data_IF_869653131183
#
_entry.id   IF_869653131183
#
_cell.length_a   1.000
_cell.length_b   1.000
_cell.length_c   1.000
_cell.angle_alpha   90.00
_cell.angle_beta   90.00
_cell.angle_gamma   90.00
#
_symmetry.space_group_name_H-M   'P 1'
#
loop_
_entity.id
_entity.type
_entity.pdbx_description
1 polymer ?
#
# COMPACT_ATOMS: atom_id res chain seq x y z
N UNK A 1 22.38 7.72 -29.73
CA UNK A 1 21.24 8.02 -27.98
C UNK A 1 20.48 6.33 -27.90
N UNK A 2 21.17 5.70 -27.00
CA UNK A 2 20.04 4.74 -26.57
C UNK A 2 20.30 5.07 -25.60
N UNK A 3 18.73 5.52 -24.34
CA UNK A 3 18.63 5.31 -23.19
C UNK A 3 17.64 4.23 -22.46
N UNK A 4 18.32 3.29 -23.05
CA UNK A 4 17.57 2.30 -21.82
C UNK A 4 17.71 2.66 -21.05
N UNK A 5 16.99 3.33 -20.15
CA UNK A 5 16.75 3.29 -18.87
C UNK A 5 17.08 2.17 -17.77
N UNK A 6 18.39 1.85 -17.68
CA UNK A 6 18.37 0.49 -16.58
C UNK A 6 17.82 1.05 -15.45
N UNK A 7 16.42 -0.12 -15.39
CA UNK A 7 16.12 0.40 -14.28
C UNK A 7 16.96 -0.30 -12.83
N UNK A 8 17.38 0.66 -12.01
CA UNK A 8 18.15 0.64 -11.09
C UNK A 8 17.88 0.00 -9.94
N UNK A 9 18.48 -0.49 -9.11
CA UNK A 9 18.19 -1.75 -7.98
C UNK A 9 17.13 -0.64 -7.02
N UNK A 10 17.20 0.42 -6.77
CA UNK A 10 16.84 1.44 -6.32
C UNK A 10 15.08 1.32 -6.95
N UNK A 11 14.93 1.52 -7.76
CA UNK A 11 13.69 1.66 -8.18
C UNK A 11 12.48 0.29 -8.14
N UNK A 12 13.35 -0.89 -8.75
CA UNK A 12 12.47 -2.03 -7.96
C UNK A 12 12.27 -2.49 -6.81
N UNK A 13 13.49 -1.78 -6.00
CA UNK A 13 13.13 -1.60 -3.94
C UNK A 13 12.32 -0.86 -3.94
N UNK A 14 12.07 0.55 -4.30
CA UNK A 14 10.57 0.97 -4.22
C UNK A 14 9.34 0.97 -4.49
N UNK A 15 9.17 0.19 -6.14
CA UNK A 15 8.31 -0.58 -6.40
C UNK A 15 7.36 -1.49 -5.54
N UNK A 16 8.45 -2.74 -5.08
CA UNK A 16 8.60 -3.70 -4.49
C UNK A 16 7.79 -2.84 -2.72
N UNK A 17 8.35 -1.90 -2.12
CA UNK A 17 7.76 -0.94 -0.66
C UNK A 17 6.49 -0.81 -1.29
N UNK A 18 6.57 -0.02 -2.36
CA UNK A 18 5.04 0.65 -2.55
C UNK A 18 3.94 0.08 -2.90
N UNK A 19 4.29 -0.98 -3.50
CA UNK A 19 3.25 -1.93 -3.63
C UNK A 19 2.79 -3.11 -2.77
N UNK A 20 3.27 -3.02 -1.84
CA UNK A 20 3.47 -4.32 -0.46
C UNK A 20 2.45 -2.83 0.57
N UNK A 21 3.39 -2.00 0.71
CA UNK A 21 2.04 -0.75 1.61
C UNK A 21 0.73 -0.38 0.86
N UNK A 22 0.80 -0.70 -0.25
CA UNK A 22 -0.49 0.00 -0.79
C UNK A 22 -1.53 -1.09 -1.25
N UNK A 23 -1.26 -2.66 -1.35
CA UNK A 23 -2.07 -3.56 -0.75
C UNK A 23 -2.71 -3.92 0.31
N UNK A 24 -1.69 -3.60 1.17
CA UNK A 24 -1.81 -4.10 2.67
C UNK A 24 -2.96 -3.14 2.95
N UNK A 25 -2.90 -1.76 2.61
CA UNK A 25 -3.89 -0.76 3.01
C UNK A 25 -5.23 -0.65 2.44
N UNK A 26 -4.79 -1.29 1.31
CA UNK A 26 -6.61 -1.72 0.53
C UNK A 26 -7.08 -2.68 1.19
N UNK A 27 -6.37 -3.69 1.49
CA UNK A 27 -6.71 -4.75 2.50
C UNK A 27 -7.55 -4.12 3.87
N UNK A 28 -6.72 -3.53 4.24
CA UNK A 28 -6.95 -3.30 5.77
C UNK A 28 -8.67 -2.54 5.84
N UNK A 29 -8.27 -1.84 4.81
CA UNK A 29 -9.49 -0.30 4.58
C UNK A 29 -10.86 -1.22 4.39
N UNK A 30 -10.42 -2.18 3.33
CA UNK A 30 -11.78 -3.02 3.02
C UNK A 30 -12.48 -3.97 4.12
N UNK A 31 -11.30 -4.35 4.64
CA UNK A 31 -11.81 -5.59 6.50
C UNK A 31 -12.26 -4.36 7.01
N UNK A 32 -12.16 -3.33 7.50
CA UNK A 32 -12.39 -2.65 8.37
C UNK A 32 -13.54 -1.51 7.78
N UNK A 33 -14.28 -1.59 6.91
CA UNK A 33 -15.66 -1.42 6.39
C UNK A 33 -16.14 -2.31 5.96
N UNK A 34 -16.17 -3.69 5.92
CA UNK A 34 -16.85 -4.97 6.42
C UNK A 34 -17.10 -5.13 7.66
N UNK A 35 -16.07 -5.20 8.50
CA UNK A 35 -16.21 -4.94 9.55
C UNK A 35 -17.51 -4.15 10.79
N UNK A 36 -17.34 -2.80 10.36
CA UNK A 36 -18.04 -1.77 10.40
C UNK A 36 -19.74 -1.90 10.23
N UNK A 37 -19.78 -2.82 8.78
CA UNK A 37 -21.33 -2.38 8.39
C UNK A 37 -21.58 -3.38 8.80
N UNK A 38 -20.81 -4.77 9.51
CA UNK A 38 -21.64 -5.98 10.43
C UNK A 38 -22.17 -5.38 11.13
N UNK A 39 -21.30 -4.25 12.23
CA UNK A 39 -21.95 -3.71 13.52
C UNK A 39 -22.70 -3.51 13.16
N UNK A 40 -22.91 -2.42 12.34
CA UNK A 40 -23.79 -1.39 11.91
C UNK A 40 -25.68 -2.65 11.88
N UNK A 41 -25.13 -3.09 10.73
CA UNK A 41 -26.22 -4.36 10.36
C UNK A 41 -27.09 -4.88 11.82
N UNK A 42 -26.18 -5.51 12.98
CA UNK A 42 -26.27 -5.93 14.07
C UNK A 42 -26.99 -4.54 14.55
N UNK A 43 -26.90 -3.65 14.86
CA UNK A 43 -27.65 -2.51 15.40
C UNK A 43 -29.27 -2.21 15.25
N UNK A 44 -28.54 -2.33 13.27
CA UNK A 44 -30.69 -2.24 12.64
C UNK A 44 -31.31 -3.22 12.94
N UNK A 45 -30.63 -4.23 12.82
CA UNK A 45 -31.44 -5.88 13.80
C UNK A 45 -32.00 -5.19 15.04
N UNK A 46 -30.80 -4.77 16.31
CA UNK A 46 -31.55 -4.91 17.48
C UNK A 46 -32.67 -3.85 17.36
N UNK A 47 -32.73 -2.24 16.51
CA UNK A 47 -33.60 -1.77 16.56
C UNK A 47 -35.03 -2.29 15.94
N UNK A 48 -34.97 -2.65 14.90
CA UNK A 48 -36.11 -3.56 14.08
C UNK A 48 -36.78 -4.27 15.36
N UNK A 49 -36.06 -5.28 16.22
CA UNK A 49 -36.75 -6.06 17.10
C UNK A 49 -37.80 -5.24 17.85
N UNK A 50 -37.48 -4.44 18.27
CA UNK A 50 -37.64 -3.50 19.21
C UNK A 50 -39.46 -2.72 18.45
N UNK A 51 -39.26 -2.56 17.15
CA UNK A 51 -40.33 -1.68 16.32
C UNK A 51 -41.21 -2.93 15.88
N UNK A 52 -40.83 -4.58 15.65
CA UNK A 52 -41.63 -5.77 15.72
C UNK A 52 -42.22 -6.07 17.06
N UNK A 53 -42.19 -5.59 18.56
CA UNK A 53 -42.50 -5.44 19.22
C UNK A 53 -43.91 -4.69 19.37
N UNK A 54 -43.43 -3.57 18.92
CA UNK A 54 -44.09 -2.09 18.77
C UNK A 54 -45.52 -2.39 17.09
N UNK A 55 -44.89 -3.24 16.15
CA UNK A 55 -45.15 -3.31 15.21
C UNK A 55 -46.93 -4.49 15.70
N UNK A 56 -46.39 -5.67 16.38
CA UNK A 56 -47.12 -6.58 17.23
C UNK A 56 -48.30 -6.04 18.08
N UNK A 57 -48.21 -4.86 18.99
CA UNK A 57 -48.61 -3.86 19.75
C UNK A 57 -50.13 -3.03 19.08
N UNK A 58 -49.60 -2.96 17.96
CA UNK A 58 -50.01 -2.24 17.00
C UNK A 58 -51.06 -2.63 16.74
N UNK A 59 -50.79 -3.98 15.87
CA UNK A 59 -51.76 -5.03 15.42
C UNK A 59 -53.17 -5.20 16.48
N UNK A 60 -52.35 -5.83 17.41
CA UNK A 60 -53.68 -6.02 18.77
C UNK A 60 -54.47 -4.97 18.87
N UNK A 61 -54.01 -3.84 18.97
CA UNK A 61 -54.81 -2.08 19.01
C UNK A 61 -55.77 -2.11 17.97
N UNK A 62 -55.04 -2.65 16.39
CA UNK A 62 -55.89 -2.52 15.35
C UNK A 62 -57.40 -2.91 15.50
N UNK A 63 -57.46 -4.46 16.15
CA UNK A 63 -58.78 -5.49 16.61
C UNK A 63 -59.81 -4.53 17.19
N UNK A 64 -59.23 -3.19 18.26
CA UNK A 64 -60.45 -2.11 18.36
C UNK A 64 -60.26 -0.83 17.75
N UNK A 65 -60.17 -1.20 16.90
CA UNK A 65 -60.02 0.42 15.32
C UNK A 65 -61.79 1.02 15.53
N UNK A 66 -62.53 -0.11 15.43
CA UNK A 66 -64.07 0.55 15.36
C UNK A 66 -64.13 0.78 16.59
N UNK A 67 -63.98 0.55 17.90
CA UNK A 67 -64.67 1.04 18.86
C UNK A 67 -64.78 2.25 19.27
N UNK A 68 -66.01 2.67 20.16
CA UNK A 68 -65.78 4.32 20.39
C UNK A 68 -65.13 4.04 21.49
N UNK A 69 -64.20 5.77 21.83
CA UNK A 69 -63.37 5.70 23.18
C UNK A 69 -64.11 5.76 24.27
N UNK A 70 -64.20 5.02 24.86
CA UNK A 70 -64.78 4.11 26.23
C UNK A 70 -63.77 4.19 27.08
N UNK A 71 -64.22 4.11 28.76
CA UNK A 71 -63.40 3.62 29.54
C UNK A 71 -62.86 2.47 29.66
N UNK A 72 -63.58 1.36 29.14
CA UNK A 72 -63.29 -0.48 28.90
C UNK A 72 -62.63 -0.12 27.59
N UNK A 73 -62.05 0.67 26.25
CA UNK A 73 -61.26 0.94 25.14
C UNK A 73 -59.98 1.80 26.13
N UNK A 74 -60.06 2.37 26.72
CA UNK A 74 -59.23 2.92 27.31
C UNK A 74 -58.32 1.79 28.56
N UNK A 75 -58.72 1.05 29.03
CA UNK A 75 -58.77 0.48 30.03
C UNK A 75 -57.50 -1.18 29.45
N UNK A 76 -58.36 -1.52 27.88
CA UNK A 76 -57.59 -2.27 27.01
C UNK A 76 -56.12 -1.55 26.57
N UNK A 77 -56.33 -0.27 26.04
CA UNK A 77 -55.04 -0.27 25.45
C UNK A 77 -54.44 0.42 26.52
N UNK A 78 -54.72 0.58 27.67
CA UNK A 78 -53.61 0.87 29.29
C UNK A 78 -52.92 -0.44 29.02
N UNK A 79 -53.83 -1.59 29.27
CA UNK A 79 -53.00 -3.31 29.41
C UNK A 79 -52.10 -3.66 28.48
N UNK A 80 -52.48 -3.16 26.84
CA UNK A 80 -51.79 -3.27 26.07
C UNK A 80 -50.21 -2.45 25.91
N UNK A 81 -50.19 -1.18 26.82
CA UNK A 81 -49.01 -0.30 27.03
C UNK A 81 -48.64 -1.00 28.14
N UNK A 82 -48.58 -1.30 29.32
CA UNK A 82 -48.12 -1.94 30.42
C UNK A 82 -47.69 -3.12 29.92
N UNK A 83 -47.09 -4.11 29.11
CA UNK A 83 -46.66 -5.52 28.60
C UNK A 83 -45.34 -5.03 27.90
N UNK A 84 -44.81 -3.43 27.41
CA UNK A 84 -43.49 -3.23 26.83
C UNK A 84 -43.24 -1.79 27.61
N UNK A 85 -41.78 -1.73 28.47
CA UNK A 85 -41.38 -1.67 29.01
C UNK A 85 -40.81 0.04 27.99
N UNK A 86 -40.72 0.08 26.75
CA UNK A 86 -40.32 0.84 26.11
C UNK A 86 -41.21 1.65 25.56
N UNK A 87 -42.49 0.87 25.60
CA UNK A 87 -43.66 1.73 24.62
C UNK A 87 -44.33 2.92 25.91
N UNK A 88 -44.56 4.15 25.26
CA UNK A 88 -45.15 5.17 26.09
C UNK A 88 -46.87 5.10 26.08
N UNK A 89 -47.29 4.58 24.83
CA UNK A 89 -48.36 4.95 24.52
C UNK A 89 -48.80 4.31 23.09
N UNK A 90 -50.18 3.63 23.34
CA UNK A 90 -50.85 3.07 22.16
C UNK A 90 -51.96 4.38 21.83
N UNK A 91 -52.16 4.59 20.50
CA UNK A 91 -53.50 5.36 20.25
C UNK A 91 -54.02 4.93 18.76
N UNK A 92 -55.49 5.08 18.89
CA UNK A 92 -56.24 5.20 17.50
C UNK A 92 -56.64 6.42 16.78
N UNK A 93 -56.31 6.13 15.68
CA UNK A 93 -56.76 7.70 14.86
C UNK A 93 -57.75 7.27 13.69
N UNK A 94 -58.73 8.02 13.63
CA UNK A 94 -60.03 7.22 12.88
C UNK A 94 -60.08 9.06 11.92
N UNK A 95 -60.15 8.52 10.34
CA UNK A 95 -60.59 9.72 9.56
C UNK A 95 -59.30 11.20 9.61
N UNK A 96 -58.07 10.43 10.28
CA UNK A 96 -57.12 11.64 10.75
C UNK A 96 -57.13 12.07 11.88
N UNK A 97 -58.07 11.70 12.64
CA UNK A 97 -58.38 12.81 13.98
C UNK A 97 -57.92 11.57 15.45
N UNK A 98 -57.49 11.84 16.25
CA UNK A 98 -57.20 11.24 17.44
C UNK A 98 -58.16 10.80 18.20
N UNK A 99 -58.66 9.67 18.29
CA UNK A 99 -59.98 9.11 18.57
C UNK A 99 -59.94 9.04 19.91
N UNK A 100 -58.50 7.95 20.30
CA UNK A 100 -58.88 7.09 21.81
C UNK A 100 -57.12 6.93 21.78
N UNK A 101 -56.46 7.70 23.03
CA UNK A 101 -55.03 7.28 23.51
C UNK A 101 -55.04 6.41 25.16
N UNK A 102 -54.30 5.73 24.89
CA UNK A 102 -54.10 5.24 26.20
C UNK A 102 -53.44 5.89 27.09
N UNK A 103 -52.58 6.92 26.74
CA UNK A 103 -52.03 8.17 27.73
C UNK A 103 -52.90 9.01 28.21
N UNK A 104 -53.77 9.75 27.35
CA UNK A 104 -54.58 11.14 26.84
C UNK A 104 -55.75 10.69 26.92
N UNK A 105 -56.30 9.95 26.76
CA UNK A 105 -57.88 9.08 27.07
C UNK A 105 -58.16 10.00 25.50
N UNK A 106 -59.18 10.85 25.45
CA UNK A 106 -59.82 11.28 24.07
C UNK A 106 -59.46 12.64 23.66
N UNK A 107 -58.38 13.22 24.65
CA UNK A 107 -57.62 14.35 24.22
C UNK A 107 -56.99 14.06 22.95
N UNK A 108 -56.57 14.89 22.39
CA UNK A 108 -56.28 15.08 20.96
C UNK A 108 -54.63 15.76 21.34
N UNK A 109 -53.61 15.05 20.93
CA UNK A 109 -52.32 15.55 21.62
C UNK A 109 -52.02 17.00 21.33
N UNK A 110 -52.70 17.54 20.58
CA UNK A 110 -52.69 18.83 19.91
C UNK A 110 -51.32 18.67 18.74
N UNK A 111 -51.08 17.88 18.26
CA UNK A 111 -50.09 17.49 16.92
C UNK A 111 -50.83 17.54 15.94
N UNK A 112 -50.78 18.36 14.59
CA UNK A 112 -50.81 18.76 14.15
C UNK A 112 -50.09 17.73 12.90
N UNK A 113 -50.16 16.81 12.45
CA UNK A 113 -49.04 15.29 12.18
C UNK A 113 -49.38 15.45 10.62
N UNK A 114 -48.33 15.84 9.73
CA UNK A 114 -48.71 15.49 8.61
C UNK A 114 -48.54 13.58 8.32
N UNK A 115 -48.18 13.21 9.40
CA UNK A 115 -48.02 11.73 9.52
C UNK A 115 -49.35 10.93 9.55
N UNK A 116 -51.20 11.24 9.06
CA UNK A 116 -52.07 11.12 9.53
C UNK A 116 -52.39 10.27 8.02
N UNK A 117 -51.08 9.72 7.36
CA UNK A 117 -51.25 9.19 6.20
C UNK A 117 -52.08 7.67 6.02
N UNK A 118 -52.86 7.40 5.61
CA UNK A 118 -53.57 6.27 5.80
C UNK A 118 -52.56 4.88 4.94
N UNK A 119 -52.14 5.30 4.28
CA UNK A 119 -50.82 4.14 2.99
C UNK A 119 -49.80 4.36 3.22
N UNK A 120 -49.10 4.44 4.39
CA UNK A 120 -47.60 4.61 4.06
C UNK A 120 -47.03 4.15 6.00
N UNK A 121 -46.64 3.24 6.51
CA UNK A 121 -46.05 3.14 7.68
C UNK A 121 -44.96 5.02 7.86
N UNK A 122 -44.97 5.53 8.77
CA UNK A 122 -44.56 6.63 9.09
C UNK A 122 -43.65 7.33 10.67
N UNK A 123 -42.68 7.80 11.11
CA UNK A 123 -41.97 7.90 11.82
C UNK A 123 -41.64 8.87 12.14
N UNK A 124 -41.96 10.03 12.83
CA UNK A 124 -41.95 11.01 13.80
C UNK A 124 -41.01 11.25 14.83
N UNK A 125 -40.61 12.38 15.30
CA UNK A 125 -39.71 12.61 16.84
C UNK A 125 -40.56 13.84 16.59
N UNK A 126 -40.91 13.57 18.50
CA UNK A 126 -42.31 14.54 18.87
C UNK A 126 -41.24 14.63 20.37
N UNK A 127 -41.65 16.02 20.88
CA UNK A 127 -41.02 15.90 22.35
C UNK A 127 -42.70 16.72 22.78
N UNK A 128 -42.73 16.04 24.04
CA UNK A 128 -44.26 16.23 24.41
C UNK A 128 -43.80 16.11 26.47
N UNK A 129 -44.21 16.59 26.80
CA UNK A 129 -44.42 16.58 28.85
C UNK A 129 -43.16 16.34 29.01
N UNK A 130 -42.07 17.08 29.08
CA UNK A 130 -40.76 16.97 28.55
C UNK A 130 -40.22 15.68 28.24
N UNK A 131 -40.63 15.33 27.57
CA UNK A 131 -39.76 13.71 27.16
C UNK A 131 -40.11 13.87 25.73
N UNK A 132 -38.74 13.30 25.16
CA UNK A 132 -38.72 12.98 23.56
C UNK A 132 -38.95 11.61 23.34
N UNK A 133 -39.87 11.52 22.09
CA UNK A 133 -40.94 10.37 21.78
C UNK A 133 -40.35 9.82 20.35
N UNK A 134 -40.31 8.66 19.55
CA UNK A 134 -40.87 8.35 18.46
C UNK A 134 -42.29 8.00 18.46
N UNK A 135 -42.90 8.91 17.41
CA UNK A 135 -44.27 8.04 17.05
C UNK A 135 -44.45 7.28 15.76
N UNK A 136 -44.54 5.98 15.97
CA UNK A 136 -44.92 5.15 14.21
C UNK A 136 -46.25 4.44 14.22
N UNK A 137 -46.37 5.13 12.96
CA UNK A 137 -47.61 5.40 12.55
C UNK A 137 -47.81 4.27 11.69
N UNK A 138 -49.21 2.91 12.21
CA UNK A 138 -49.10 2.60 11.30
C UNK A 138 -50.83 1.98 10.42
N UNK A 139 -50.17 2.08 8.95
CA UNK A 139 -51.99 2.01 8.42
C UNK A 139 -52.85 0.58 8.30
N UNK A 140 -53.98 0.63 8.87
CA UNK A 140 -54.48 -0.46 9.05
C UNK A 140 -56.15 -0.32 8.49
N UNK A 141 -56.22 -0.58 7.02
CA UNK A 141 -57.14 -0.41 6.50
C UNK A 141 -58.27 1.00 6.21
N UNK A 142 -57.20 1.81 5.79
CA UNK A 142 -57.93 3.47 6.11
C UNK A 142 -58.07 3.89 7.36
N UNK A 143 -57.32 3.36 8.45
CA UNK A 143 -57.48 4.17 9.78
C UNK A 143 -55.79 3.89 9.96
N UNK A 144 -55.46 4.44 11.53
CA UNK A 144 -54.13 4.60 11.67
C UNK A 144 -53.63 4.04 13.29
N UNK A 145 -52.99 3.35 13.45
CA UNK A 145 -52.93 2.98 15.11
C UNK A 145 -51.62 3.68 15.25
N UNK A 146 -50.96 4.76 16.23
CA UNK A 146 -49.57 5.06 16.42
C UNK A 146 -49.60 4.46 18.01
N UNK A 147 -48.39 4.11 17.67
CA UNK A 147 -47.47 3.69 18.73
C UNK A 147 -46.18 4.77 18.97
N UNK A 148 -46.09 5.06 20.63
CA UNK A 148 -45.26 5.92 20.83
C UNK A 148 -43.97 5.40 21.84
N UNK A 149 -42.75 5.77 21.66
CA UNK A 149 -41.58 4.89 22.18
C UNK A 149 -40.83 5.77 22.26
N UNK A 150 -40.42 5.75 23.62
CA UNK A 150 -39.22 6.59 24.49
C UNK A 150 -37.88 6.78 23.44
N UNK A 151 -37.53 7.95 22.89
CA UNK A 151 -36.44 8.45 22.18
C UNK A 151 -35.26 7.33 23.24
N UNK A 152 -35.13 7.89 24.50
CA UNK A 152 -34.27 7.51 25.28
C UNK A 152 -33.61 6.08 25.49
N UNK A 153 -35.17 5.16 25.10
CA UNK A 153 -34.74 3.79 25.00
C UNK A 153 -34.02 3.20 23.97
N UNK A 154 -33.99 4.25 22.60
CA UNK A 154 -33.40 4.19 21.45
C UNK A 154 -31.73 4.46 21.56
N UNK A 155 -31.88 5.84 22.31
CA UNK A 155 -30.69 6.60 22.45
C UNK A 155 -29.51 5.55 23.49
N UNK A 156 -30.25 4.64 24.38
CA UNK A 156 -29.38 3.89 25.26
C UNK A 156 -28.75 3.16 24.76
N UNK A 157 -29.69 2.62 23.54
CA UNK A 157 -28.43 0.85 22.72
C UNK A 157 -27.80 1.72 21.61
N UNK A 158 -27.90 2.98 21.13
CA UNK A 158 -26.59 3.44 20.43
C UNK A 158 -25.76 3.52 21.82
N UNK A 159 -25.85 4.39 22.77
CA UNK A 159 -24.74 4.39 23.33
C UNK A 159 -23.83 3.53 24.10
N UNK A 160 -24.81 2.25 24.05
CA UNK A 160 -24.36 0.64 24.59
C UNK A 160 -23.42 0.31 23.06
N UNK A 161 -23.88 0.54 22.29
CA UNK A 161 -23.41 0.25 21.12
C UNK A 161 -22.04 0.91 20.98
N UNK A 162 -22.12 2.37 20.41
CA UNK A 162 -20.44 2.82 20.59
C UNK A 162 -19.95 2.80 21.90
N UNK A 163 -19.93 2.24 23.05
CA UNK A 163 -18.92 2.45 24.07
C UNK A 163 -18.59 1.29 23.43
N UNK A 164 -19.26 -0.46 23.25
CA UNK A 164 -18.51 -1.61 22.64
C UNK A 164 -18.04 -1.56 20.98
N UNK A 165 -18.25 -0.97 20.15
CA UNK A 165 -17.54 -0.84 19.15
C UNK A 165 -16.54 -0.03 18.92
N UNK A 166 -16.53 1.15 19.50
CA UNK A 166 -15.89 2.21 19.46
C UNK A 166 -16.25 2.77 18.46
N UNK A 167 -17.95 2.67 17.39
CA UNK A 167 -18.20 3.79 16.40
C UNK A 167 -19.37 4.43 16.73
N UNK A 168 -18.98 5.77 16.45
CA UNK A 168 -20.06 6.98 16.71
C UNK A 168 -20.94 6.67 15.77
N UNK A 169 -22.28 6.76 16.26
CA UNK A 169 -23.22 6.29 15.49
C UNK A 169 -24.75 7.01 15.73
N UNK A 170 -25.72 7.16 14.69
CA UNK A 170 -26.59 8.71 14.62
C UNK A 170 -28.04 8.02 14.39
N UNK A 171 -28.77 7.91 15.07
CA UNK A 171 -30.49 7.65 14.39
C UNK A 171 -31.16 8.59 13.97
N UNK A 172 -31.59 8.65 12.21
CA UNK A 172 -32.00 9.55 11.56
C UNK A 172 -33.22 9.19 10.84
N UNK A 173 -34.32 9.58 10.64
CA UNK A 173 -35.50 9.73 10.21
C UNK A 173 -35.46 10.02 8.28
N UNK A 174 -34.66 10.89 8.63
CA UNK A 174 -34.52 11.61 7.06
C UNK A 174 -32.60 11.87 7.03
N UNK A 175 -32.29 10.83 6.43
CA UNK A 175 -30.87 11.09 6.07
C UNK A 175 -30.46 12.31 5.16
N UNK A 176 -29.87 13.38 5.77
CA UNK A 176 -29.12 13.77 4.54
C UNK A 176 -28.13 13.62 3.50
N UNK A 177 -27.99 14.17 2.53
CA UNK A 177 -27.25 13.52 1.64
C UNK A 177 -25.77 13.76 1.82
N UNK A 178 -25.49 13.74 3.21
CA UNK A 178 -24.02 13.20 3.80
C UNK A 178 -23.61 12.30 4.92
N UNK A 179 -23.85 11.29 5.06
CA UNK A 179 -23.49 10.57 6.08
C UNK A 179 -22.30 9.38 5.11
N UNK A 180 -21.22 8.94 5.32
CA UNK A 180 -20.35 8.36 4.78
C UNK A 180 -20.38 6.68 4.91
N UNK A 181 -21.17 6.40 5.78
CA UNK A 181 -21.49 4.83 5.87
C UNK A 181 -23.50 4.71 6.63
N UNK A 182 -24.01 4.62 5.38
CA UNK A 182 -25.64 4.62 5.87
C UNK A 182 -26.40 2.96 6.19
N UNK A 183 -27.19 2.44 7.02
CA UNK A 183 -27.14 1.81 6.88
C UNK A 183 -28.99 1.67 6.90
N UNK A 184 -29.96 1.56 5.95
CA UNK A 184 -31.66 1.60 6.38
C UNK A 184 -31.86 0.07 6.45
N UNK A 185 -33.23 0.47 7.72
CA UNK A 185 -33.62 -1.07 7.73
C UNK A 185 -34.46 -1.10 7.01
N UNK A 186 -35.05 -2.71 6.34
CA UNK A 186 -35.66 -2.60 5.54
C UNK A 186 -37.33 -3.25 5.67
N UNK A 187 -37.42 -3.09 6.84
CA UNK A 187 -38.92 -2.90 7.48
C UNK A 187 -39.65 -1.37 8.01
N UNK A 188 -38.65 -0.90 8.36
CA UNK A 188 -39.28 0.56 8.84
C UNK A 188 -38.37 1.92 8.63
N UNK A 189 -39.12 3.04 8.45
CA UNK A 189 -38.17 3.91 7.63
C UNK A 189 -37.00 4.72 8.37
N UNK A 190 -36.26 4.37 9.06
CA UNK A 190 -35.49 5.03 9.65
C UNK A 190 -33.76 4.27 9.42
N UNK A 191 -32.57 5.24 9.30
CA UNK A 191 -31.62 4.84 9.09
C UNK A 191 -30.57 4.98 9.93
N UNK A 192 -29.46 4.06 10.05
CA UNK A 192 -28.19 4.62 11.17
C UNK A 192 -27.12 5.07 10.61
N UNK A 193 -26.91 5.52 10.72
CA UNK A 193 -25.31 6.57 10.34
C UNK A 193 -24.20 6.84 11.32
N UNK A 194 -22.66 6.60 10.62
CA UNK A 194 -21.79 6.84 11.26
C UNK A 194 -20.69 8.27 10.55
N UNK A 195 -19.99 9.08 11.44
CA UNK A 195 -19.34 9.69 10.86
C UNK A 195 -17.61 9.26 11.26
N UNK A 196 -17.37 7.88 11.67
CA UNK A 196 -16.29 7.64 12.27
C UNK A 196 -15.62 7.31 10.99
N UNK A 197 -14.37 7.81 10.39
CA UNK A 197 -13.67 7.18 9.38
C UNK A 197 -12.38 7.46 10.16
N UNK A 198 -11.57 6.00 9.69
CA UNK A 198 -10.46 5.55 9.95
C UNK A 198 -9.33 6.32 9.21
N UNK A 199 -8.35 6.99 9.42
CA UNK A 199 -7.20 7.58 8.61
C UNK A 199 -5.94 7.27 8.50
N UNK A 200 -4.98 7.46 8.01
CA UNK A 200 -3.89 6.93 7.54
C UNK A 200 -3.01 6.91 8.91
N UNK A 201 -2.82 7.63 9.97
CA UNK A 201 -2.51 7.63 11.21
C UNK A 201 -3.54 6.01 12.09
N UNK A 202 -4.42 5.64 11.38
CA UNK A 202 -5.15 4.39 12.04
C UNK A 202 -4.48 3.21 11.31
N UNK A 203 -4.15 3.39 10.45
CA UNK A 203 -3.58 2.30 9.78
C UNK A 203 -2.20 2.03 9.83
N UNK A 204 -1.41 2.76 10.40
CA UNK A 204 -0.37 2.97 10.52
C UNK A 204 -0.32 2.40 11.77
N UNK A 205 -0.45 2.89 12.80
CA UNK A 205 -1.14 2.56 14.31
C UNK A 205 -1.21 0.74 14.23
N UNK A 206 -2.24 0.29 13.01
CA UNK A 206 -2.46 -0.86 13.35
C UNK A 206 -1.54 -1.96 12.68
N UNK A 207 -1.06 -1.37 11.83
CA UNK A 207 -0.12 -2.17 10.87
C UNK A 207 1.19 -1.79 11.22
N UNK A 208 2.19 -1.15 12.32
CA UNK A 208 3.37 -0.53 12.27
C UNK A 208 4.45 -1.85 12.08
N UNK A 209 4.13 -2.97 12.86
CA UNK A 209 4.93 -4.37 12.54
C UNK A 209 4.83 -4.48 11.09
N UNK A 210 3.90 -4.61 10.41
CA UNK A 210 3.89 -4.94 8.98
C UNK A 210 4.69 -3.95 8.13
N UNK A 211 4.70 -2.12 8.33
CA UNK A 211 5.10 -1.14 7.62
C UNK A 211 6.90 -1.70 7.99
N UNK A 212 7.03 -1.97 9.27
CA UNK A 212 8.54 -2.16 9.80
C UNK A 212 8.99 -3.38 8.86
N UNK A 213 8.36 -4.35 8.69
CA UNK A 213 8.57 -5.77 7.76
C UNK A 213 8.92 -5.18 6.46
N UNK A 214 8.29 -4.48 6.10
CA UNK A 214 8.30 -4.26 4.24
C UNK A 214 9.36 -3.16 4.17
N UNK A 215 9.64 -2.90 5.20
CA UNK A 215 11.10 -1.74 4.74
C UNK A 215 12.50 -2.55 5.16
N UNK A 216 12.40 -3.29 6.40
CA UNK A 216 13.33 -4.51 6.48
C UNK A 216 13.62 -5.69 5.11
N UNK A 217 12.40 -5.61 4.38
CA UNK A 217 12.61 -6.65 3.36
C UNK A 217 13.24 -5.61 2.73
N UNK A 218 12.74 -4.64 1.72
CA UNK A 218 12.93 -4.15 0.80
C UNK A 218 14.22 -3.27 0.81
N UNK A 219 15.25 -3.04 2.46
CA UNK A 219 16.41 -3.12 2.69
C UNK A 219 17.17 -4.87 2.37
N UNK A 220 17.27 -5.50 2.56
CA UNK A 220 17.56 -7.22 2.00
C UNK A 220 17.41 -7.51 0.64
N UNK A 221 16.45 -6.70 -0.18
CA UNK A 221 16.28 -6.92 -1.21
C UNK A 221 17.47 -6.10 -2.25
N UNK A 222 17.39 -4.72 -1.65
CA UNK A 222 18.05 -4.17 -2.24
C UNK A 222 19.99 -4.11 -2.12
N UNK A 223 20.25 -4.90 -0.59
CA UNK A 223 21.48 -5.17 -0.35
C UNK A 223 21.78 -6.60 -1.46
N UNK A 224 20.88 -7.25 -1.48
CA UNK A 224 21.09 -8.66 -2.48
C UNK A 224 21.17 -8.10 -3.79
N UNK A 225 20.57 -7.26 -4.61
CA UNK A 225 20.41 -6.64 -5.71
C UNK A 225 21.54 -5.93 -6.22
N UNK A 226 22.13 -5.30 -5.42
CA UNK A 226 23.82 -4.58 -5.10
C UNK A 226 24.45 -5.44 -4.79
N UNK A 227 25.00 -6.78 -4.78
CA UNK A 227 25.81 -7.59 -4.42
C UNK A 227 25.42 -8.50 -5.80
N UNK A 228 24.13 -8.52 -6.42
CA UNK A 228 24.56 -9.59 -7.77
C UNK A 228 24.90 -8.12 -8.85
N UNK A 229 24.87 -7.43 -8.72
CA UNK A 229 25.35 -6.24 -9.99
C UNK A 229 26.97 -6.09 -9.52
N UNK A 230 27.74 -6.44 -8.60
CA UNK A 230 29.13 -6.38 -9.03
C UNK A 230 29.88 -7.32 -9.93
N UNK A 231 29.98 -6.97 -10.83
CA UNK A 231 30.52 -7.96 -12.05
C UNK A 231 32.11 -8.41 -10.95
N UNK A 232 32.82 -9.52 -11.56
CA UNK A 232 33.77 -10.14 -10.76
C UNK A 232 34.86 -9.45 -11.86
N UNK A 233 36.01 -9.27 -11.32
CA UNK A 233 37.54 -8.58 -11.57
C UNK A 233 37.35 -9.47 -12.72
N UNK A 234 37.59 -10.94 -12.27
CA UNK A 234 37.65 -11.84 -13.33
C UNK A 234 37.46 -11.87 -15.10
N UNK A 235 35.85 -11.39 -14.60
CA UNK A 235 34.75 -11.29 -15.97
C UNK A 235 35.31 -9.72 -16.62
N UNK A 236 35.87 -9.00 -15.85
CA UNK A 236 36.26 -7.44 -16.63
C UNK A 236 37.73 -8.14 -17.02
N UNK A 237 38.37 -8.19 -16.60
CA UNK A 237 39.82 -9.15 -17.13
C UNK A 237 39.83 -9.97 -18.26
N UNK A 238 38.63 -11.10 -18.51
CA UNK A 238 38.27 -11.69 -19.43
C UNK A 238 37.92 -11.09 -20.27
N UNK A 239 36.88 -10.36 -20.25
CA UNK A 239 36.66 -9.08 -21.55
C UNK A 239 37.37 -8.08 -22.09
N UNK A 240 38.32 -7.63 -21.05
CA UNK A 240 39.46 -7.12 -21.61
C UNK A 240 40.11 -7.86 -22.39
N UNK A 241 40.77 -8.85 -22.39
CA UNK A 241 41.36 -9.47 -23.04
C UNK A 241 41.15 -9.71 -24.50
N UNK A 242 39.62 -10.30 -24.08
CA UNK A 242 39.20 -10.81 -25.78
C UNK A 242 38.94 -9.16 -26.62
N UNK A 243 39.21 -8.21 -26.25
CA UNK A 243 39.08 -7.07 -26.96
C UNK A 243 39.78 -6.25 -27.07
N UNK A 244 40.83 -7.11 -26.88
CA UNK A 244 42.62 -6.36 -27.34
C UNK A 244 42.92 -5.27 -26.76
N UNK A 245 42.58 -5.23 -25.13
CA UNK A 245 42.65 -4.03 -24.12
C UNK A 245 44.17 -3.78 -23.73
N UNK A 246 44.72 -5.29 -23.72
CA UNK A 246 45.98 -5.54 -23.43
C UNK A 246 47.01 -5.12 -24.92
N UNK A 247 48.15 -3.96 -24.16
CA UNK A 247 48.97 -3.95 -25.32
C UNK A 247 50.43 -3.81 -24.43
N UNK A 248 51.19 -4.01 -26.11
CA UNK A 248 52.81 -3.89 -25.61
C UNK A 248 53.02 -2.66 -25.66
N UNK A 249 54.28 -2.33 -24.58
CA UNK A 249 55.24 -1.16 -24.48
C UNK A 249 56.19 -1.34 -24.87
N UNK A 250 57.31 -0.88 -25.12
CA UNK A 250 58.60 -1.76 -25.21
C UNK A 250 59.79 -0.75 -24.28
N UNK A 251 60.16 -1.25 -23.87
CA UNK A 251 61.77 -0.56 -23.05
C UNK A 251 62.82 -0.85 -23.71
N UNK A 252 64.00 0.34 -24.10
CA UNK A 252 64.91 -0.49 -24.92
C UNK A 252 66.02 -0.66 -23.91
N UNK A 253 67.25 -1.80 -24.58
CA UNK A 253 67.81 -2.43 -23.45
C UNK A 253 69.14 -2.07 -24.42
N UNK A 254 69.92 -0.97 -23.38
CA UNK A 254 71.10 -0.53 -24.02
C UNK A 254 72.55 -1.00 -23.57
N UNK A 255 73.51 -0.99 -24.47
CA UNK A 255 75.04 -1.34 -24.34
C UNK A 255 75.38 -0.80 -23.17
N UNK A 256 75.77 -0.81 -22.09
CA UNK A 256 76.53 0.92 -21.33
C UNK A 256 77.89 0.97 -21.64
N UNK A 257 78.56 0.40 -22.21
CA UNK A 257 79.97 0.39 -23.13
C UNK A 257 79.74 1.26 -24.37
N UNK A 258 78.51 1.56 -24.89
CA UNK A 258 79.06 2.23 -26.38
C UNK A 258 77.24 2.85 -26.62
N UNK A 259 76.45 2.72 -25.71
CA UNK A 259 74.86 3.31 -25.80
C UNK A 259 74.32 2.84 -27.14
N UNK A 260 74.65 1.49 -27.44
CA UNK A 260 74.12 1.06 -28.64
C UNK A 260 72.77 0.29 -28.12
N UNK A 261 71.12 0.15 -28.20
CA UNK A 261 70.32 -0.51 -28.31
C UNK A 261 70.78 -2.28 -28.73
N UNK A 262 70.60 -3.07 -27.33
CA UNK A 262 70.89 -4.09 -27.76
C UNK A 262 69.70 -4.88 -27.82
N UNK A 263 68.54 -4.61 -27.39
CA UNK A 263 67.43 -5.43 -26.96
C UNK A 263 66.37 -4.52 -26.75
N UNK A 264 64.84 -5.19 -26.27
CA UNK A 264 63.89 -4.60 -25.98
C UNK A 264 62.93 -5.11 -24.70
N UNK A 265 62.75 -4.67 -23.38
CA UNK A 265 61.72 -5.43 -22.79
C UNK A 265 60.07 -4.91 -23.17
N UNK A 266 59.48 -5.80 -23.11
CA UNK A 266 58.25 -5.47 -23.29
C UNK A 266 57.34 -5.99 -22.48
N UNK A 267 56.40 -4.50 -22.01
CA UNK A 267 56.14 -4.74 -20.54
C UNK A 267 54.15 -4.47 -21.06
N UNK A 268 53.35 -4.73 -20.22
CA UNK A 268 51.65 -4.95 -20.58
C UNK A 268 51.47 -3.64 -20.12
N UNK A 269 50.57 -3.27 -21.13
CA UNK A 269 49.78 -2.38 -19.98
C UNK A 269 48.07 -2.43 -20.91
N UNK A 270 47.36 -1.50 -19.84
CA UNK A 270 45.89 -2.01 -20.11
C UNK A 270 45.33 -0.66 -20.69
N UNK A 271 45.30 -0.91 -21.68
CA UNK A 271 44.49 0.51 -22.60
C UNK A 271 42.76 0.40 -22.16
N UNK A 272 42.66 0.86 -20.91
CA UNK A 272 41.32 0.92 -20.48
C UNK A 272 39.97 1.77 -21.03
N UNK A 273 39.33 1.70 -21.89
CA UNK A 273 38.01 2.49 -22.80
C UNK A 273 37.53 4.12 -22.22
N UNK A 274 37.88 3.78 -20.87
CA UNK A 274 37.78 5.25 -20.02
C UNK A 274 38.29 5.23 -19.40
N UNK A 275 39.29 4.77 -18.47
CA UNK A 275 40.51 5.07 -17.59
C UNK A 275 41.88 5.15 -18.16
N UNK A 276 42.01 4.84 -19.29
CA UNK A 276 43.41 5.31 -20.05
C UNK A 276 44.45 4.24 -19.76
N UNK A 277 45.95 4.10 -19.56
CA UNK A 277 46.60 3.23 -19.59
C UNK A 277 46.94 3.07 -17.81
N UNK A 278 46.05 1.57 -17.63
CA UNK A 278 46.61 1.40 -16.37
C UNK A 278 47.94 0.34 -16.57
N UNK A 279 48.77 0.48 -15.50
CA UNK A 279 49.77 -0.33 -15.25
C UNK A 279 49.40 -1.66 -14.52
N UNK A 280 50.45 -2.10 -14.42
CA UNK A 280 50.37 -4.13 -14.61
C UNK A 280 50.12 -4.40 -13.20
N UNK A 281 50.48 -3.65 -12.20
CA UNK A 281 50.22 -3.77 -10.36
C UNK A 281 48.71 -3.70 -10.63
N UNK A 282 47.89 -3.08 -10.97
CA UNK A 282 46.25 -3.15 -10.71
C UNK A 282 45.63 -4.26 -11.37
N UNK A 283 46.79 -5.35 -12.34
CA UNK A 283 45.65 -6.19 -12.71
C UNK A 283 46.36 -7.66 -13.04
N UNK A 284 47.62 -7.44 -12.84
CA UNK A 284 48.41 -8.68 -12.80
C UNK A 284 48.30 -9.97 -12.11
N UNK A 285 48.26 -9.09 -10.43
CA UNK A 285 47.92 -9.86 -9.57
C UNK A 285 46.48 -11.23 -9.62
N UNK A 286 45.39 -10.56 -10.22
CA UNK A 286 44.36 -11.20 -10.78
C UNK A 286 43.96 -11.97 -11.77
N UNK A 287 45.25 -11.26 -12.90
CA UNK A 287 45.36 -12.66 -13.80
C UNK A 287 46.06 -13.76 -13.52
N UNK A 288 47.35 -13.61 -12.34
CA UNK A 288 47.58 -14.99 -12.23
C UNK A 288 47.00 -15.79 -11.08
N UNK A 289 46.49 -15.35 -10.16
CA UNK A 289 45.40 -16.17 -9.24
C UNK A 289 44.40 -17.16 -9.99
N UNK A 290 43.60 -15.76 -10.67
CA UNK A 290 42.41 -16.55 -11.70
C UNK A 290 43.06 -17.42 -13.13
N UNK A 291 44.33 -17.78 -13.05
CA UNK A 291 45.08 -18.14 -14.69
C UNK A 291 44.94 -17.65 -15.89
N UNK A 292 44.47 -16.53 -16.27
CA UNK A 292 44.25 -15.74 -16.83
C UNK A 292 45.26 -15.07 -17.68
N UNK A 293 46.42 -14.82 -16.85
CA UNK A 293 47.87 -14.43 -17.00
C UNK A 293 48.34 -15.51 -18.25
N UNK A 294 47.94 -16.34 -18.57
CA UNK A 294 48.65 -17.09 -19.98
C UNK A 294 47.68 -17.06 -20.97
N UNK A 295 46.59 -16.13 -21.44
CA UNK A 295 45.71 -16.29 -22.10
C UNK A 295 46.19 -14.83 -22.40
N UNK A 296 46.19 -13.90 -21.79
CA UNK A 296 46.55 -12.21 -21.79
C UNK A 296 47.97 -12.20 -22.68
N UNK A 297 49.14 -13.12 -21.93
CA UNK A 297 50.49 -13.15 -23.13
C UNK A 297 50.62 -13.81 -24.09
N UNK A 298 49.18 -14.88 -24.27
CA UNK A 298 49.30 -15.18 -25.60
C UNK A 298 49.16 -14.36 -26.61
N UNK A 299 48.37 -13.30 -26.39
CA UNK A 299 47.41 -12.48 -26.71
C UNK A 299 48.76 -11.47 -26.91
N UNK A 300 49.06 -11.08 -26.54
CA UNK A 300 50.18 -9.84 -25.98
C UNK A 300 51.73 -10.25 -27.59
N UNK A 301 51.43 -11.58 -27.29
CA UNK A 301 52.94 -12.14 -27.70
C UNK A 301 52.48 -11.95 -29.49
N UNK A 302 51.23 -12.59 -30.03
CA UNK A 302 50.52 -11.98 -30.70
C UNK A 302 50.89 -10.77 -31.46
N UNK A 303 50.48 -10.25 -30.88
CA UNK A 303 50.56 -8.27 -30.88
C UNK A 303 52.11 -7.72 -31.06
N UNK A 304 53.03 -8.37 -30.16
CA UNK A 304 54.37 -8.03 -30.28
C UNK A 304 55.28 -8.75 -31.71
N UNK A 305 54.47 -10.36 -32.30
CA UNK A 305 54.83 -10.92 -33.32
C UNK A 305 54.90 -9.74 -34.43
N UNK A 306 53.81 -8.93 -34.31
CA UNK A 306 53.26 -7.94 -35.54
C UNK A 306 53.82 -6.92 -35.31
N UNK A 307 53.92 -6.31 -34.12
CA UNK A 307 54.65 -5.39 -34.30
C UNK A 307 56.56 -5.27 -34.87
N UNK A 308 57.20 -6.60 -34.77
CA UNK A 308 58.32 -6.85 -34.78
C UNK A 308 58.34 -7.11 -36.32
N UNK A 309 57.84 -7.94 -36.92
CA UNK A 309 57.55 -7.64 -38.22
C UNK A 309 57.13 -6.33 -39.40
N UNK A 310 56.43 -5.30 -38.70
CA UNK A 310 56.03 -3.77 -39.43
C UNK A 310 57.96 -3.18 -38.69
N UNK A 311 58.55 -3.20 -38.13
CA UNK A 311 59.78 -2.91 -37.56
C UNK A 311 60.93 -3.41 -38.32
N UNK A 312 61.15 -4.35 -38.82
CA UNK A 312 61.91 -5.39 -39.99
C UNK A 312 61.69 -5.12 -40.75
N UNK A 313 60.56 -4.50 -41.85
CA UNK A 313 60.30 -3.66 -42.82
C UNK A 313 60.61 -2.39 -42.85
N UNK A 314 60.71 -1.48 -41.71
CA UNK A 314 60.32 -0.30 -41.91
C UNK A 314 61.91 0.00 -41.85
N UNK A 315 63.35 -0.48 -40.76
CA UNK A 315 64.56 -0.21 -40.72
C UNK A 315 65.24 0.00 -42.18
N UNK A 316 65.78 0.92 -42.09
CA UNK A 316 66.89 0.70 -43.00
C UNK A 316 68.13 0.22 -41.57
N UNK A 317 69.16 -0.48 -42.73
CA UNK A 317 69.96 -1.55 -42.53
C UNK A 317 71.14 -1.66 -41.77
N UNK A 318 71.00 -0.47 -40.29
CA UNK A 318 71.71 -0.41 -40.03
C UNK A 318 71.17 -0.53 -38.42
N UNK A 319 70.06 -0.79 -37.81
CA UNK A 319 70.16 -0.74 -36.35
C UNK A 319 69.86 -2.14 -35.65
N UNK A 320 69.06 -3.45 -36.65
CA UNK A 320 69.05 -4.66 -36.17
C UNK A 320 69.58 -5.81 -36.77
N UNK A 321 71.21 -5.94 -36.07
CA UNK A 321 71.61 -6.87 -36.24
C UNK A 321 71.36 -8.43 -35.76
N UNK A 322 70.58 -9.10 -35.84
CA UNK A 322 71.03 -10.69 -36.01
C UNK A 322 70.69 -11.05 -34.41
N UNK A 323 70.44 -10.69 -33.52
CA UNK A 323 70.08 -11.35 -32.25
C UNK A 323 69.17 -10.94 -31.76
N UNK A 324 67.88 -10.26 -32.38
CA UNK A 324 66.52 -10.33 -31.93
C UNK A 324 65.98 -11.33 -31.50
N UNK A 325 66.23 -12.66 -32.19
CA UNK A 325 65.73 -14.06 -31.38
C UNK A 325 66.05 -14.85 -29.95
N UNK A 326 66.76 -13.97 -29.01
CA UNK A 326 66.96 -14.24 -28.12
C UNK A 326 66.50 -13.39 -26.87
N UNK A 327 66.24 -12.48 -26.80
CA UNK A 327 65.41 -11.78 -25.59
C UNK A 327 64.60 -11.23 -25.45
N UNK A 328 63.56 -11.67 -25.72
CA UNK A 328 62.33 -11.19 -24.99
C UNK A 328 62.10 -11.11 -23.56
N UNK A 329 62.63 -10.94 -22.96
CA UNK A 329 62.78 -11.00 -21.42
C UNK A 329 61.38 -10.59 -20.78
N UNK A 330 59.94 -11.64 -20.39
CA UNK A 330 58.59 -11.13 -20.24
C UNK A 330 59.21 -11.26 -18.54
N UNK A 331 60.03 -9.85 -17.95
CA UNK A 331 60.30 -9.89 -16.43
C UNK A 331 59.56 -9.50 -15.63
N UNK A 332 59.39 -10.21 -14.37
CA UNK A 332 58.39 -9.91 -13.43
C UNK A 332 59.11 -8.85 -12.67
N UNK A 333 60.09 -8.44 -12.84
CA UNK A 333 61.03 -8.23 -11.60
C UNK A 333 60.92 -6.04 -11.77
N UNK A 334 60.32 -5.61 -12.75
CA UNK A 334 60.63 -3.97 -12.50
C UNK A 334 58.86 -3.14 -12.65
N UNK A 335 57.83 -4.06 -12.39
CA UNK A 335 56.52 -3.24 -12.09
C UNK A 335 56.82 -2.39 -10.57
N UNK A 336 57.52 -2.69 -9.84
CA UNK A 336 57.83 -1.68 -8.90
C UNK A 336 58.30 -0.92 -8.66
N UNK A 337 58.96 -0.40 -9.42
CA UNK A 337 60.53 0.34 -9.28
C UNK A 337 60.36 1.53 -10.20
N UNK A 338 58.84 1.95 -10.67
CA UNK A 338 58.83 3.07 -11.83
C UNK A 338 57.82 3.73 -11.21
N UNK A 339 57.47 4.67 -11.09
CA UNK A 339 56.11 5.70 -10.87
C UNK A 339 55.58 6.04 -12.69
N UNK A 340 54.59 5.90 -12.69
CA UNK A 340 53.36 5.75 -14.07
C UNK A 340 54.09 7.46 -14.67
N UNK A 341 55.28 8.12 -14.59
CA UNK A 341 55.15 9.17 -15.26
C UNK A 341 56.71 9.39 -16.02
N UNK A 342 57.32 7.92 -16.65
CA UNK A 342 57.96 7.80 -17.94
C UNK A 342 57.37 7.70 -19.24
N UNK A 343 57.42 8.52 -19.80
CA UNK A 343 56.47 9.38 -21.16
C UNK A 343 55.31 8.63 -22.17
N UNK A 344 54.30 8.51 -21.88
CA UNK A 344 53.58 8.02 -22.70
C UNK A 344 53.33 8.38 -23.89
N UNK A 345 54.30 8.33 -24.74
CA UNK A 345 54.58 8.25 -26.31
C UNK A 345 54.99 7.24 -26.76
N UNK A 346 54.38 6.62 -27.16
CA UNK A 346 54.77 5.75 -28.34
C UNK A 346 56.13 6.26 -28.66
N UNK A 347 57.38 5.28 -29.24
CA UNK A 347 57.99 6.04 -30.13
C UNK A 347 58.10 5.51 -31.74
#
# INVERSE_FOLDING_TARGET
MSVTKKITPIMLVLLFLLAGVLTSWQQWDREGQLVREHAINSLVEEIDTIFDDVNTLAVLASAHIQENCTDDLLRKLRLLTASGEKIRSVSIIRNGEWNCSSLEGRESPGIISNGTTTHSLMIEQIYRLNTEMYIIYFPFQGQVVAVAVYKAAIDKILMDFTRKEKIDVHFLLYPEKHPFVQMASQNYPFWIVTDSQDGIADYVRDNHYLLILFVVLSLLLYFHLRRAQRISPIKILQRAINNDEFIPFYQPVVELACGKIVGAEVLVRWNHPEQGIIPPNEFIHTAEHSGLINALTLKLLTQVEVDMRCLREGANKQVISSQADSLIKISRIWADFFPANTSNQPI
#
